data_IF_267717181025
#
_entry.id   IF_267717181025
#
_cell.length_a   1.000
_cell.length_b   1.000
_cell.length_c   1.000
_cell.angle_alpha   90.00
_cell.angle_beta   90.00
_cell.angle_gamma   90.00
#
_symmetry.space_group_name_H-M   'P 1'
#
loop_
_entity.id
_entity.type
_entity.pdbx_description
1 polymer ?
#
# COMPACT_ATOMS: atom_id res chain seq x y z
N UNK A 1 11.20 4.94 5.24
CA UNK A 1 12.26 3.92 3.99
C UNK A 1 11.07 4.89 2.56
N UNK A 2 11.86 4.69 1.19
CA UNK A 2 11.71 5.83 0.33
C UNK A 2 10.39 4.51 -0.52
N UNK A 3 10.95 3.42 -0.15
CA UNK A 3 9.97 2.21 -0.74
C UNK A 3 8.41 2.50 -0.42
N UNK A 4 8.13 2.64 0.97
CA UNK A 4 6.76 2.71 2.13
C UNK A 4 6.19 3.73 0.68
N UNK A 5 6.79 5.23 1.07
CA UNK A 5 6.07 6.49 0.21
C UNK A 5 5.89 6.22 -1.32
N UNK A 6 6.46 5.11 -1.96
CA UNK A 6 6.28 4.64 -3.44
C UNK A 6 4.91 3.67 -3.58
N UNK A 7 5.19 3.08 -2.78
CA UNK A 7 3.82 2.01 -2.71
C UNK A 7 2.51 2.92 -2.49
N UNK A 8 2.82 3.50 -1.11
CA UNK A 8 1.20 4.73 -0.94
C UNK A 8 0.77 5.65 -2.35
N UNK A 9 2.02 5.89 -2.96
CA UNK A 9 1.47 6.23 -4.68
C UNK A 9 1.01 5.79 -5.67
N UNK A 10 1.37 4.54 -5.63
CA UNK A 10 1.08 3.61 -6.59
C UNK A 10 -0.24 2.67 -6.24
N UNK A 11 -0.52 3.14 -5.04
CA UNK A 11 -1.76 2.26 -4.19
C UNK A 11 -3.02 3.05 -4.34
N UNK A 12 -2.83 4.62 -4.50
CA UNK A 12 -3.55 5.69 -4.82
C UNK A 12 -4.42 5.94 -5.82
N UNK A 13 -5.89 6.46 -5.98
CA UNK A 13 -6.65 6.62 -7.44
C UNK A 13 -5.66 7.17 -8.32
N UNK A 14 -5.29 6.87 -9.54
CA UNK A 14 -4.66 7.28 -10.96
C UNK A 14 -5.24 8.80 -11.06
N UNK A 15 -4.18 9.24 -11.15
CA UNK A 15 -4.12 10.88 -11.53
C UNK A 15 -3.59 11.08 -12.51
N UNK A 16 -3.33 12.41 -13.10
CA UNK A 16 -2.30 12.95 -14.24
C UNK A 16 -1.36 13.12 -13.51
N UNK A 17 -1.24 13.35 -12.62
CA UNK A 17 0.33 14.01 -11.98
C UNK A 17 1.44 12.03 -11.53
N UNK A 18 0.28 11.37 -11.27
CA UNK A 18 1.18 10.04 -10.97
C UNK A 18 1.20 9.68 -12.51
N UNK A 19 0.84 9.58 -13.90
CA UNK A 19 1.20 9.47 -14.98
C UNK A 19 2.20 10.28 -15.18
N UNK A 20 2.54 11.29 -15.10
CA UNK A 20 3.93 12.62 -15.62
C UNK A 20 4.59 11.98 -14.60
N UNK A 21 4.74 11.57 -13.27
CA UNK A 21 5.91 10.98 -12.95
C UNK A 21 6.61 9.56 -12.94
N UNK A 22 5.45 8.77 -13.59
CA UNK A 22 5.86 6.73 -14.05
C UNK A 22 7.01 7.46 -14.50
N UNK A 23 7.48 8.02 -15.44
CA UNK A 23 8.79 7.69 -16.63
C UNK A 23 10.11 7.92 -15.38
N UNK A 24 10.14 9.10 -14.39
CA UNK A 24 11.54 9.11 -13.11
C UNK A 24 11.24 7.64 -12.50
N UNK A 25 10.24 6.98 -12.38
CA UNK A 25 10.50 6.34 -10.89
C UNK A 25 11.71 5.06 -11.24
N UNK A 26 11.82 4.19 -12.55
CA UNK A 26 12.09 3.24 -12.44
C UNK A 26 13.95 3.63 -12.07
N UNK A 27 13.98 5.16 -12.57
CA UNK A 27 15.90 5.39 -12.64
C UNK A 27 15.80 5.80 -11.20
N UNK A 28 15.23 6.11 -10.33
CA UNK A 28 14.78 6.27 -9.07
C UNK A 28 15.10 5.51 -8.00
N UNK A 29 14.28 4.09 -8.87
CA UNK A 29 14.26 2.38 -7.98
C UNK A 29 15.75 2.25 -8.05
N UNK A 30 16.30 1.95 -9.21
CA UNK A 30 17.46 1.69 -9.22
C UNK A 30 18.85 2.39 -8.33
N UNK A 31 18.18 3.12 -7.59
CA UNK A 31 19.29 4.22 -6.71
C UNK A 31 19.25 3.73 -5.39
N UNK A 32 17.78 2.59 -5.19
CA UNK A 32 17.82 2.41 -3.47
C UNK A 32 18.66 1.34 -3.09
N UNK A 33 19.11 1.45 -2.50
CA UNK A 33 19.92 0.50 -1.58
C UNK A 33 18.89 -0.78 -0.26
N UNK A 34 18.06 -0.39 -0.40
CA UNK A 34 17.01 -1.04 0.59
C UNK A 34 15.85 -1.78 -0.26
N UNK A 35 16.08 -1.94 -1.56
CA UNK A 35 15.13 -2.54 -2.69
C UNK A 35 16.14 -3.94 -3.35
N UNK A 36 15.60 -5.13 -3.06
CA UNK A 36 16.35 -6.01 -3.82
C UNK A 36 15.89 -6.09 -4.97
N UNK A 37 16.65 -6.61 -5.74
CA UNK A 37 16.83 -7.60 -7.20
C UNK A 37 15.20 -8.05 -7.59
N UNK A 38 14.95 -8.80 -6.99
CA UNK A 38 13.58 -9.45 -7.39
C UNK A 38 12.29 -8.51 -6.91
N UNK A 39 12.41 -7.28 -6.05
CA UNK A 39 11.33 -6.50 -6.01
C UNK A 39 11.54 -4.97 -7.03
N UNK A 40 12.54 -4.77 -7.25
CA UNK A 40 13.05 -4.12 -8.30
C UNK A 40 12.78 -4.06 -9.44
N UNK A 41 12.95 -5.47 -10.10
CA UNK A 41 12.12 -6.52 -11.87
C UNK A 41 10.40 -6.33 -11.43
N UNK A 42 9.72 -6.35 -10.11
CA UNK A 42 8.46 -6.58 -10.05
C UNK A 42 8.36 -4.85 -10.32
N UNK A 43 8.32 -4.19 -9.24
CA UNK A 43 7.87 -2.70 -9.84
C UNK A 43 8.28 -2.11 -10.76
N UNK A 44 9.80 -2.60 -11.67
CA UNK A 44 9.23 -1.80 -12.96
C UNK A 44 8.14 -2.04 -14.02
N UNK A 45 7.94 -3.92 -13.68
CA UNK A 45 7.03 -4.42 -14.39
C UNK A 45 5.37 -3.76 -14.17
N UNK A 46 5.28 -3.60 -12.88
CA UNK A 46 3.94 -2.58 -12.57
C UNK A 46 4.12 -1.44 -13.36
N UNK A 47 5.21 -0.72 -12.87
CA UNK A 47 5.07 0.81 -13.69
C UNK A 47 5.19 0.66 -15.10
N UNK A 48 5.71 -0.28 -15.55
CA UNK A 48 5.37 -0.56 -17.17
C UNK A 48 3.91 -0.54 -17.93
N UNK A 49 3.81 -1.53 -16.94
CA UNK A 49 2.08 -1.60 -16.75
C UNK A 49 0.83 -0.65 -16.73
N UNK A 50 1.25 0.26 -15.80
CA UNK A 50 0.90 1.57 -15.66
C UNK A 50 0.99 2.62 -16.50
N UNK A 51 2.17 2.63 -17.19
CA UNK A 51 2.69 3.72 -18.48
C UNK A 51 1.97 3.22 -20.00
N UNK A 52 1.66 1.78 -20.08
CA UNK A 52 0.89 1.39 -21.28
C UNK A 52 -0.32 1.43 -21.08
N UNK A 53 -1.34 2.37 -19.92
CA UNK A 53 -2.86 2.42 -20.59
C UNK A 53 -3.07 3.49 -20.33
N UNK A 54 -4.11 4.45 -20.61
CA UNK A 54 -4.56 5.64 -20.55
C UNK A 54 -5.37 5.93 -18.75
N UNK A 55 -4.94 7.33 -18.43
CA UNK A 55 -5.66 7.48 -17.38
C UNK A 55 -7.10 7.06 -17.21
N UNK A 56 -8.21 7.55 -17.51
CA UNK A 56 -9.01 6.74 -17.72
C UNK A 56 -9.78 4.95 -17.50
N UNK A 57 -8.93 4.62 -18.25
CA UNK A 57 -8.32 2.77 -18.11
C UNK A 57 -8.09 2.36 -17.07
N UNK A 58 -6.96 3.31 -16.56
CA UNK A 58 -6.61 3.04 -15.29
C UNK A 58 -7.04 3.28 -13.97
N UNK A 59 -8.22 4.42 -14.17
CA UNK A 59 -9.13 4.70 -13.29
C UNK A 59 -10.18 3.48 -13.15
N UNK A 60 -10.83 3.47 -14.72
CA UNK A 60 -11.89 2.13 -14.67
C UNK A 60 -11.06 0.80 -14.02
N UNK A 61 -10.09 0.51 -14.17
CA UNK A 61 -9.16 -0.85 -13.41
C UNK A 61 -8.49 -0.71 -11.74
N UNK A 62 -8.94 0.77 -11.61
CA UNK A 62 -8.72 0.61 -9.80
C UNK A 62 -9.94 0.56 -9.36
N UNK A 63 -10.85 1.21 -10.18
CA UNK A 63 -12.47 1.49 -9.23
C UNK A 63 -12.92 0.02 -9.47
N UNK A 64 -12.97 -0.96 -10.55
CA UNK A 64 -13.35 -2.29 -10.51
C UNK A 64 -12.81 -3.05 -9.83
N UNK A 65 -10.88 -2.64 -9.14
CA UNK A 65 -10.50 -3.29 -8.33
C UNK A 65 -10.81 -3.63 -6.87
N UNK A 66 -11.00 -1.93 -6.57
CA UNK A 66 -10.34 -1.95 -5.39
C UNK A 66 -12.28 -0.97 -4.77
N UNK A 67 -12.41 -0.14 -5.27
CA UNK A 67 -13.84 0.05 -4.92
C UNK A 67 -15.56 -0.68 -4.95
N UNK A 68 -15.00 -1.65 -6.43
CA UNK A 68 -16.50 -2.59 -6.50
C UNK A 68 -16.06 -3.89 -5.39
N UNK A 69 -15.05 -4.23 -5.38
CA UNK A 69 -14.79 -5.71 -4.73
C UNK A 69 -14.47 -5.37 -3.62
N UNK A 70 -15.56 -6.05 -2.74
CA UNK A 70 -15.35 -5.84 -0.90
C UNK A 70 -13.94 -6.80 -0.63
N UNK A 71 -13.57 -7.71 -0.97
CA UNK A 71 -12.35 -8.82 -1.22
C UNK A 71 -11.36 -7.48 -1.00
N UNK A 72 -11.17 -6.74 -2.04
CA UNK A 72 -10.05 -6.29 -2.48
C UNK A 72 -9.61 -4.56 -2.07
N UNK A 73 -10.71 -4.26 -0.65
CA UNK A 73 -10.69 -2.95 0.00
C UNK A 73 -9.45 -2.55 0.07
N UNK A 74 -9.22 -1.40 0.28
CA UNK A 74 -7.89 -0.87 0.98
C UNK A 74 -7.78 -0.14 2.08
N UNK A 75 -9.02 -0.45 2.91
CA UNK A 75 -9.21 0.05 3.87
C UNK A 75 -9.28 -1.10 4.67
N UNK A 76 -7.90 -1.20 5.42
CA UNK A 76 -7.61 -2.60 6.18
C UNK A 76 -8.98 -3.15 7.37
N UNK A 77 -9.12 -1.96 8.28
CA UNK A 77 -9.90 -2.80 9.28
C UNK A 77 -11.58 -3.10 8.40
N UNK A 78 -12.18 -2.96 7.25
CA UNK A 78 -13.20 -4.10 6.43
C UNK A 78 -12.77 -5.00 6.41
N UNK A 79 -11.43 -5.74 6.60
CA UNK A 79 -11.41 -6.64 6.30
C UNK A 79 -10.80 -7.77 7.76
N UNK A 80 -11.19 -6.95 8.68
CA UNK A 80 -10.91 -7.05 10.38
C UNK A 80 -12.85 -7.33 11.32
N UNK A 81 -13.21 -6.61 10.88
CA UNK A 81 -14.60 -6.23 11.48
C UNK A 81 -15.57 -6.58 10.53
N UNK A 82 -15.43 -5.72 9.28
CA UNK A 82 -16.57 -5.90 8.58
C UNK A 82 -17.82 -4.72 8.54
N UNK A 83 -19.02 -4.98 9.01
CA UNK A 83 -19.75 -4.04 9.53
C UNK A 83 -19.68 -3.96 10.94
N UNK A 84 -19.11 -4.25 11.77
CA UNK A 84 -19.28 -4.63 13.11
C UNK A 84 -18.47 -3.78 13.62
N UNK A 85 -19.84 -3.46 14.99
CA UNK A 85 -19.19 -2.11 15.72
C UNK A 85 -17.90 -1.72 16.23
N UNK A 86 -16.95 -2.71 16.40
CA UNK A 86 -15.73 -2.55 16.78
C UNK A 86 -15.10 -2.08 15.79
N UNK A 87 -15.34 -1.87 14.41
CA UNK A 87 -14.68 -1.02 13.24
C UNK A 87 -14.23 0.34 13.74
N UNK A 88 -15.10 0.92 14.41
CA UNK A 88 -15.43 2.59 14.95
C UNK A 88 -14.31 2.77 16.26
N UNK A 89 -14.40 2.04 17.24
CA UNK A 89 -13.19 2.23 18.09
C UNK A 89 -11.73 1.60 17.61
N UNK A 90 -11.78 0.92 16.38
CA UNK A 90 -9.99 0.76 16.35
C UNK A 90 -9.75 2.18 15.20
N UNK A 91 -10.37 2.45 14.64
CA UNK A 91 -10.23 3.43 13.36
C UNK A 91 -10.21 4.76 14.50
N UNK A 92 -10.18 4.85 15.20
CA UNK A 92 -9.99 5.74 16.71
C UNK A 92 -8.72 5.76 17.34
N UNK A 93 -8.29 4.44 17.73
CA UNK A 93 -7.23 4.16 18.21
C UNK A 93 -5.96 4.32 17.29
N UNK A 94 -6.07 4.10 16.01
CA UNK A 94 -5.52 4.24 14.98
C UNK A 94 -5.11 5.93 14.94
N UNK A 95 -6.09 6.56 14.44
CA UNK A 95 -6.06 8.23 14.32
C UNK A 95 -5.03 8.46 15.53
N UNK A 96 -5.52 8.03 17.11
CA UNK A 96 -4.67 8.45 18.14
C UNK A 96 -3.06 8.51 17.71
N UNK A 97 -2.99 6.90 17.39
CA UNK A 97 -1.50 6.49 17.28
C UNK A 97 -0.62 7.45 15.91
N UNK A 98 -1.38 8.03 15.46
CA UNK A 98 -1.24 8.78 14.45
C UNK A 98 -0.63 10.27 15.26
N UNK A 99 -1.66 10.55 15.96
CA UNK A 99 -1.34 11.98 16.87
C UNK A 99 0.06 11.80 17.56
N UNK A 100 0.36 10.49 18.20
CA UNK A 100 1.45 10.14 19.11
C UNK A 100 2.78 10.60 18.15
N UNK A 101 2.83 10.38 16.90
CA UNK A 101 3.89 10.91 16.38
C UNK A 101 4.00 11.78 15.40
N UNK A 102 2.56 13.08 15.66
CA UNK A 102 2.62 14.10 15.03
C UNK A 102 2.01 14.17 13.81
N UNK A 103 1.29 13.04 14.06
CA UNK A 103 1.02 13.24 11.93
C UNK A 103 -0.99 13.27 12.03
N UNK A 104 -1.17 14.39 11.31
CA UNK A 104 -2.35 14.49 11.25
C UNK A 104 -2.61 13.67 9.93
N UNK A 105 -3.78 13.44 10.38
CA UNK A 105 -4.46 12.19 8.69
C UNK A 105 -5.43 13.81 8.30
N UNK A 106 -5.13 14.58 7.07
CA UNK A 106 -5.60 15.41 6.27
C UNK A 106 -6.43 14.70 5.12
N UNK A 107 -7.73 15.02 5.06
CA UNK A 107 -8.75 14.63 3.75
C UNK A 107 -9.94 14.40 4.54
N UNK A 108 -10.49 13.99 3.23
CA UNK A 108 -11.82 12.52 3.91
C UNK A 108 -11.57 11.13 3.99
N UNK A 109 -10.43 10.59 3.81
CA UNK A 109 -9.67 9.27 3.74
C UNK A 109 -10.03 8.94 5.49
N UNK A 110 -10.20 7.40 5.66
CA UNK A 110 -10.09 7.12 7.02
C UNK A 110 -8.90 6.80 7.50
N UNK A 111 -8.79 6.54 8.87
CA UNK A 111 -6.99 6.48 8.88
C UNK A 111 -6.43 5.05 8.85
N UNK A 112 -7.39 4.08 8.35
CA UNK A 112 -7.03 2.83 7.76
C UNK A 112 -7.30 2.58 6.30
N UNK A 113 -6.91 3.30 5.43
CA UNK A 113 -6.44 3.42 3.93
C UNK A 113 -4.99 2.66 3.72
N UNK A 114 -5.07 1.92 3.36
CA UNK A 114 -3.54 1.29 3.18
C UNK A 114 -2.80 2.13 2.31
N UNK A 115 -3.10 3.21 1.55
CA UNK A 115 -1.68 4.35 1.20
C UNK A 115 -1.22 4.95 2.18
N UNK A 116 -2.64 5.62 3.31
CA UNK A 116 -2.05 6.68 4.43
C UNK A 116 -1.12 5.83 5.58
N UNK A 117 -1.49 4.59 5.65
CA UNK A 117 -0.92 3.89 6.65
C UNK A 117 0.71 3.16 6.06
N UNK A 118 0.97 3.60 4.65
CA UNK A 118 1.92 3.68 3.98
C UNK A 118 2.89 4.71 3.87
N UNK A 119 2.08 5.65 3.91
CA UNK A 119 2.93 7.16 4.24
C UNK A 119 3.20 7.33 5.78
N UNK A 120 2.52 6.83 6.36
CA UNK A 120 2.68 7.06 7.82
C UNK A 120 4.06 6.15 8.27
N UNK A 121 4.01 4.67 7.84
CA UNK A 121 5.01 3.94 7.83
C UNK A 121 6.44 4.68 7.22
N UNK A 122 6.13 5.42 6.67
CA UNK A 122 7.42 5.99 6.00
C UNK A 122 8.39 6.95 6.44
N UNK A 123 7.71 7.39 7.41
CA UNK A 123 8.13 8.54 8.39
C UNK A 123 8.30 7.83 9.67
N UNK A 124 8.66 6.36 10.13
CA UNK A 124 8.99 5.50 10.84
C UNK A 124 10.13 4.93 10.50
N UNK A 125 11.47 4.44 11.95
CA UNK A 125 12.19 3.94 11.43
C UNK A 125 11.80 2.35 10.94
N UNK A 126 13.20 2.02 10.22
CA UNK A 126 13.02 0.84 10.30
C UNK A 126 12.28 -0.38 11.16
N UNK A 127 13.02 -0.54 12.44
CA UNK A 127 11.84 -1.26 12.96
C UNK A 127 11.03 -1.08 13.67
N UNK A 128 10.92 0.16 13.85
CA UNK A 128 8.97 0.72 14.29
C UNK A 128 8.06 0.38 13.04
N UNK A 129 8.48 0.49 11.74
CA UNK A 129 7.92 0.41 10.41
C UNK A 129 7.20 -0.79 10.09
N UNK A 130 8.68 -2.20 10.66
CA UNK A 130 8.23 -3.47 10.38
C UNK A 130 7.72 -3.59 11.03
N UNK A 131 7.73 -3.85 12.94
CA UNK A 131 6.88 -3.76 14.21
C UNK A 131 5.29 -3.50 13.29
N UNK A 132 5.19 -2.28 13.40
CA UNK A 132 3.54 -1.85 12.94
C UNK A 132 3.18 -2.31 11.47
N UNK A 133 4.12 -2.59 10.95
CA UNK A 133 3.06 -3.24 9.53
C UNK A 133 3.01 -5.15 10.03
N UNK A 134 3.14 -5.30 11.15
CA UNK A 134 3.46 -6.76 11.28
C UNK A 134 2.11 -6.99 11.63
N UNK A 135 1.63 -5.93 12.23
CA UNK A 135 0.16 -6.47 13.33
C UNK A 135 -0.99 -6.04 12.02
N UNK A 136 -0.50 -5.73 10.64
CA UNK A 136 -1.70 -5.83 9.73
C UNK A 136 -0.99 -6.74 8.83
N UNK A 137 -0.03 -7.33 9.06
CA UNK A 137 0.46 -8.50 8.44
C UNK A 137 -0.78 -9.31 7.57
N UNK A 138 -1.67 -10.10 8.64
CA UNK A 138 -2.79 -11.16 8.04
C UNK A 138 -3.68 -10.30 7.14
N UNK A 139 -3.76 -9.40 7.31
CA UNK A 139 -4.51 -8.58 6.43
C UNK A 139 -4.19 -8.51 5.25
N UNK A 140 -3.18 -8.13 5.14
CA UNK A 140 -1.96 -7.08 3.54
C UNK A 140 -1.96 -9.09 3.25
N UNK A 141 -1.88 -10.13 3.76
CA UNK A 141 -1.88 -11.65 3.10
C UNK A 141 -2.54 -11.75 2.61
N UNK A 142 -4.14 -11.19 2.94
CA UNK A 142 -5.44 -11.82 2.54
C UNK A 142 -5.63 -11.23 1.52
N UNK A 143 -5.42 -9.95 1.14
CA UNK A 143 -5.27 -8.96 0.35
C UNK A 143 -4.89 -9.64 -1.02
N UNK A 144 -3.19 -9.54 -0.73
CA UNK A 144 -2.77 -10.06 -1.73
C UNK A 144 -2.68 -11.32 -2.61
N UNK A 145 -3.49 -11.96 -1.58
CA UNK A 145 -3.79 -13.66 -1.79
C UNK A 145 -5.04 -13.63 -3.29
N UNK A 146 -6.45 -12.38 -2.12
CA UNK A 146 -7.65 -12.03 -3.24
C UNK A 146 -7.04 -11.84 -4.43
N UNK A 147 -6.26 -10.43 -4.88
CA UNK A 147 -5.60 -10.01 -5.78
C UNK A 147 -4.96 -10.75 -6.85
N UNK A 148 -4.32 -11.72 -5.99
CA UNK A 148 -3.59 -12.78 -6.91
C UNK A 148 -4.55 -13.67 -7.99
N UNK A 149 -5.92 -14.23 -6.91
CA UNK A 149 -6.64 -14.97 -7.17
C UNK A 149 -7.13 -14.02 -8.97
N UNK A 150 -7.71 -12.65 -8.72
CA UNK A 150 -8.48 -12.12 -9.31
C UNK A 150 -7.53 -12.11 -10.29
N UNK A 151 -6.38 -11.86 -10.97
CA UNK A 151 -5.61 -11.52 -12.09
C UNK A 151 -4.82 -10.38 -11.71
N UNK A 152 -4.85 -9.36 -10.93
CA UNK A 152 -4.95 -8.01 -10.63
C UNK A 152 -3.10 -7.96 -10.60
N UNK A 153 -3.30 -6.55 -11.49
CA UNK A 153 -1.46 -6.36 -11.52
C UNK A 153 -1.20 -5.75 -9.94
N UNK A 154 -2.09 -4.92 -9.44
CA UNK A 154 -1.52 -4.46 -8.17
C UNK A 154 -1.43 -5.81 -6.89
N UNK A 155 -1.76 -6.92 -7.25
CA UNK A 155 -1.03 -8.01 -6.59
C UNK A 155 0.49 -8.27 -6.21
N UNK A 156 0.94 -7.57 -7.11
CA UNK A 156 2.38 -7.39 -7.00
C UNK A 156 3.20 -6.58 -6.03
N UNK A 157 2.62 -5.44 -5.43
CA UNK A 157 2.36 -4.17 -4.77
C UNK A 157 2.26 -4.89 -3.31
N UNK A 158 1.18 -5.47 -3.42
CA UNK A 158 0.51 -5.82 -2.39
C UNK A 158 1.73 -7.01 -1.24
N UNK A 159 2.01 -7.96 -1.98
CA UNK A 159 2.88 -9.12 -1.92
C UNK A 159 4.53 -8.37 -1.44
N UNK A 160 4.97 -7.33 -1.96
CA UNK A 160 5.62 -6.89 -1.22
C UNK A 160 5.80 -6.64 -0.62
N UNK A 161 4.87 -5.49 -0.27
CA UNK A 161 4.22 -5.03 1.47
C UNK A 161 4.03 -6.13 2.35
N UNK A 162 3.57 -7.45 1.77
CA UNK A 162 3.31 -8.13 2.63
C UNK A 162 4.71 -9.07 2.92
N UNK A 163 5.53 -8.57 2.55
CA UNK A 163 6.69 -9.58 2.59
C UNK A 163 7.44 -8.75 3.35
N UNK A 164 7.76 -7.22 3.54
CA UNK A 164 8.01 -6.25 4.10
C UNK A 164 7.85 -6.61 5.88
N UNK A 165 6.06 -6.87 5.45
CA UNK A 165 5.67 -6.92 7.02
C UNK A 165 6.22 -7.96 7.69
N UNK A 166 6.89 -8.53 7.59
CA UNK A 166 7.43 -9.97 8.09
C UNK A 166 8.43 -9.65 8.94
N UNK A 167 8.02 -10.04 10.35
CA UNK A 167 9.44 -10.07 11.34
C UNK A 167 10.73 -10.70 11.22
N UNK A 168 10.50 -11.58 10.68
CA UNK A 168 11.47 -12.81 10.03
C UNK A 168 12.85 -12.34 9.52
N UNK A 169 12.51 -10.45 8.68
CA UNK A 169 13.69 -10.33 8.07
C UNK A 169 14.85 -9.55 8.88
N UNK A 170 14.60 -9.36 10.04
CA UNK A 170 16.07 -8.62 11.23
C UNK A 170 16.86 -9.95 11.26
N UNK A 171 16.58 -10.88 10.85
CA UNK A 171 17.10 -12.19 11.37
C UNK A 171 18.25 -12.63 10.14
N UNK A 172 17.97 -11.93 8.70
CA UNK A 172 18.82 -12.38 7.45
C UNK A 172 19.80 -11.46 6.87
#
# INVERSE_FOLDING_TARGET
MQIYKLMSVLLEYPDQELIDHLPEIPEKLAQCVDIDDAELIALCEFIDHLAGKTLTELQQDYVQTFDLTAEHSLHLTHHLFGDDKNRGPALIDLGELYKDYGVEVVGNELPDYLPLILEFTAYLDDNEAMVFLSDANKVLKVLADNLKKAGSPYATLLSIIEGRATLTRLAA
#
